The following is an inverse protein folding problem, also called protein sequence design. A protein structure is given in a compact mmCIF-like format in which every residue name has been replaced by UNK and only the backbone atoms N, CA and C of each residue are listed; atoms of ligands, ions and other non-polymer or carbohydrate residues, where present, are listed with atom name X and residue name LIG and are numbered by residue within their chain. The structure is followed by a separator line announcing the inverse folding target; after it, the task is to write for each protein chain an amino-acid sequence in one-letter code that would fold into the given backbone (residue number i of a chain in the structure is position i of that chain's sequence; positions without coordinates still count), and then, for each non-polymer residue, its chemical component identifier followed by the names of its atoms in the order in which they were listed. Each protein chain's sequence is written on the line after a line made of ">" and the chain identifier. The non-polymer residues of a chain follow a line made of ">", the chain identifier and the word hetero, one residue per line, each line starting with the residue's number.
data_IF_071390703152
#
_entry.id   IF_071390703152
#
_cell.length_a   1.000
_cell.length_b   1.000
_cell.length_c   1.000
_cell.angle_alpha   90.00
_cell.angle_beta   90.00
_cell.angle_gamma   90.00
#
_symmetry.space_group_name_H-M   'P 1'
#
loop_
_entity.id
_entity.type
_entity.pdbx_description
1 polymer ?
#
# COMPACT_ATOMS: atom_id res chain seq x y z
N UNK A 1 -37.73 0.74 -28.46
CA UNK A 1 -36.45 0.15 -27.67
C UNK A 1 -35.84 1.18 -27.35
N UNK A 2 -36.14 1.90 -26.40
CA UNK A 2 -35.31 3.18 -25.77
C UNK A 2 -33.95 2.95 -25.77
N UNK A 3 -33.52 4.33 -26.76
CA UNK A 3 -31.92 4.60 -26.61
C UNK A 3 -32.57 5.60 -25.40
N UNK A 4 -32.12 5.48 -23.80
CA UNK A 4 -32.09 6.30 -23.24
C UNK A 4 -31.12 7.71 -23.34
N UNK A 5 -31.53 8.83 -23.44
CA UNK A 5 -30.42 9.71 -23.58
C UNK A 5 -29.69 9.93 -22.73
N UNK A 6 -28.70 9.07 -22.28
CA UNK A 6 -27.45 9.20 -21.41
C UNK A 6 -27.33 10.82 -21.25
N UNK A 7 -27.57 11.50 -20.47
CA UNK A 7 -26.96 13.16 -20.76
C UNK A 7 -25.69 13.09 -20.62
N UNK A 8 -25.04 14.06 -21.26
CA UNK A 8 -23.48 13.88 -20.95
C UNK A 8 -23.17 14.39 -19.70
N UNK A 9 -23.85 14.85 -18.77
CA UNK A 9 -23.40 15.19 -17.57
C UNK A 9 -23.39 13.96 -16.71
N UNK A 10 -23.98 13.20 -16.99
CA UNK A 10 -24.40 11.60 -16.19
C UNK A 10 -22.30 10.88 -16.45
N UNK A 11 -22.34 10.87 -17.60
CA UNK A 11 -20.95 10.39 -18.41
C UNK A 11 -19.67 10.99 -17.40
N UNK A 12 -19.62 12.60 -17.73
CA UNK A 12 -19.03 13.32 -16.77
C UNK A 12 -19.04 13.12 -15.55
N UNK A 13 -20.15 12.77 -14.83
CA UNK A 13 -20.11 12.79 -12.94
C UNK A 13 -19.94 11.65 -13.30
N UNK A 14 -19.57 10.59 -13.54
CA UNK A 14 -19.18 9.29 -13.42
C UNK A 14 -17.81 8.95 -13.70
N UNK A 15 -17.24 9.29 -14.36
CA UNK A 15 -15.55 9.45 -14.78
C UNK A 15 -14.95 10.14 -13.36
N UNK A 16 -15.58 11.64 -13.19
CA UNK A 16 -15.26 12.30 -12.05
C UNK A 16 -15.20 11.50 -10.39
N UNK A 17 -16.49 10.52 -10.12
CA UNK A 17 -15.98 9.94 -9.17
C UNK A 17 -15.35 8.60 -9.17
N UNK A 18 -15.15 8.19 -10.24
CA UNK A 18 -14.09 7.01 -10.59
C UNK A 18 -12.50 7.71 -10.41
N UNK A 19 -12.37 8.71 -10.53
CA UNK A 19 -10.99 9.43 -10.38
C UNK A 19 -11.02 9.60 -9.17
N UNK A 20 -11.73 10.29 -8.13
CA UNK A 20 -11.79 10.69 -6.75
C UNK A 20 -11.63 9.49 -5.70
N UNK A 21 -12.16 8.28 -6.35
CA UNK A 21 -12.63 6.97 -5.67
C UNK A 21 -10.89 5.94 -5.66
N UNK A 22 -10.31 6.76 -6.95
CA UNK A 22 -8.74 5.98 -7.30
C UNK A 22 -7.85 7.18 -6.56
N UNK A 23 -8.25 7.90 -6.02
CA UNK A 23 -7.50 9.20 -5.25
C UNK A 23 -7.39 8.65 -3.78
N UNK A 24 -8.44 8.80 -3.09
CA UNK A 24 -8.86 8.29 -1.87
C UNK A 24 -7.81 7.14 -1.34
N UNK A 25 -7.87 5.89 -2.54
CA UNK A 25 -7.53 4.67 -2.40
C UNK A 25 -5.91 4.81 -2.11
N UNK A 26 -5.51 5.41 -3.14
CA UNK A 26 -4.02 6.33 -3.51
C UNK A 26 -3.46 6.78 -2.05
N UNK A 27 -3.75 7.66 -1.52
CA UNK A 27 -4.54 8.81 -0.22
C UNK A 27 -4.25 7.76 1.00
N UNK A 28 -5.00 6.57 1.02
CA UNK A 28 -5.11 5.88 2.06
C UNK A 28 -3.58 5.08 2.17
N UNK A 29 -3.20 4.50 0.96
CA UNK A 29 -1.77 3.46 0.75
C UNK A 29 -0.80 4.25 0.89
N UNK A 30 -0.45 5.63 0.85
CA UNK A 30 0.58 6.30 1.43
C UNK A 30 0.28 6.44 2.47
N UNK A 31 -0.62 6.86 3.05
CA UNK A 31 -1.12 6.83 5.06
C UNK A 31 -0.61 5.72 5.16
N UNK A 32 -0.96 4.87 5.35
CA UNK A 32 -0.10 3.60 5.90
C UNK A 32 1.20 3.63 5.61
N UNK A 33 2.07 3.59 4.47
CA UNK A 33 3.59 3.85 4.51
C UNK A 33 3.95 4.61 4.77
N UNK A 34 3.37 5.83 4.94
CA UNK A 34 4.17 6.65 5.77
C UNK A 34 4.21 6.74 7.70
N UNK A 35 2.81 5.76 8.22
CA UNK A 35 2.65 4.88 9.24
C UNK A 35 4.04 4.04 9.58
N UNK A 36 4.05 2.84 8.62
CA UNK A 36 5.54 2.44 8.72
C UNK A 36 6.64 3.13 8.64
N UNK A 37 6.90 3.86 7.67
CA UNK A 37 8.41 4.88 7.61
C UNK A 37 8.29 5.28 9.70
N UNK A 38 7.37 5.97 9.82
CA UNK A 38 7.50 6.62 10.97
C UNK A 38 7.41 5.81 12.39
N UNK A 39 6.89 4.39 12.16
CA UNK A 39 7.34 3.21 12.90
C UNK A 39 8.82 2.82 13.03
N UNK A 40 9.35 2.91 11.98
CA UNK A 40 10.53 2.39 11.51
C UNK A 40 11.42 3.21 12.43
N UNK A 41 11.25 4.80 12.67
CA UNK A 41 11.93 5.92 12.94
C UNK A 41 11.96 5.33 14.70
N UNK A 42 10.47 6.15 14.91
CA UNK A 42 10.06 5.54 16.15
C UNK A 42 11.04 4.67 17.14
N UNK A 43 10.59 3.66 16.52
CA UNK A 43 11.35 1.87 16.93
C UNK A 43 12.90 2.42 16.99
N UNK A 44 13.65 3.02 16.43
CA UNK A 44 14.95 3.46 16.25
C UNK A 44 15.45 4.03 17.93
N UNK A 45 14.50 5.54 17.38
CA UNK A 45 15.04 6.42 18.54
C UNK A 45 14.45 6.19 19.27
N UNK A 46 13.00 5.99 19.75
CA UNK A 46 12.27 5.74 21.09
C UNK A 46 12.28 4.60 21.66
N UNK A 47 12.86 3.61 21.68
CA UNK A 47 12.77 1.91 21.77
C UNK A 47 14.14 1.41 22.22
N UNK A 48 15.23 2.17 22.72
CA UNK A 48 16.59 1.77 22.52
C UNK A 48 16.70 0.56 23.87
N UNK A 49 15.68 0.18 24.45
CA UNK A 49 16.10 -0.35 25.58
C UNK A 49 15.16 -1.93 25.12
N UNK A 50 14.78 -1.81 24.17
CA UNK A 50 13.41 -2.62 23.96
C UNK A 50 13.61 -3.88 23.41
N UNK A 51 14.49 -4.10 23.16
CA UNK A 51 14.98 -5.38 22.26
C UNK A 51 16.61 -4.79 22.34
N UNK A 52 17.50 -6.21 21.93
CA UNK A 52 19.06 -6.19 21.33
C UNK A 52 18.94 -5.43 20.34
N UNK A 53 20.35 -4.01 20.06
CA UNK A 53 20.84 -3.96 18.84
C UNK A 53 20.21 -4.49 17.78
N UNK A 54 20.76 -5.59 17.40
CA UNK A 54 20.85 -6.06 15.84
C UNK A 54 19.19 -6.27 15.78
N UNK A 55 18.19 -6.64 16.63
CA UNK A 55 16.87 -6.78 16.90
C UNK A 55 16.11 -5.96 16.15
N UNK A 56 16.30 -4.61 17.04
CA UNK A 56 15.88 -3.46 17.01
C UNK A 56 16.39 -3.10 15.31
N UNK A 57 17.25 -2.92 14.94
CA UNK A 57 18.10 -2.77 13.82
C UNK A 57 17.03 -3.41 12.42
N UNK A 58 16.98 -5.01 12.67
CA UNK A 58 16.43 -5.44 11.55
C UNK A 58 15.08 -5.10 11.30
N UNK A 59 14.49 -5.30 12.63
CA UNK A 59 13.09 -4.35 13.01
C UNK A 59 12.38 -3.09 11.66
N UNK A 60 13.19 -2.13 12.40
CA UNK A 60 13.50 -0.69 12.06
C UNK A 60 13.52 -0.88 10.29
N UNK A 61 14.35 -1.89 9.98
CA UNK A 61 14.83 -1.95 8.15
C UNK A 61 13.55 -2.57 7.62
N UNK A 62 13.10 -3.27 8.37
CA UNK A 62 11.83 -4.63 7.75
C UNK A 62 10.50 -3.32 7.87
N UNK A 63 10.28 -2.21 8.42
CA UNK A 63 9.61 -1.66 8.33
C UNK A 63 9.43 -0.50 7.11
N UNK A 64 11.10 0.18 7.57
CA UNK A 64 11.17 1.07 6.59
C UNK A 64 10.93 0.57 5.31
N UNK A 65 11.41 -0.81 4.66
CA UNK A 65 11.68 -1.21 3.20
C UNK A 65 9.98 -1.25 3.28
N UNK A 66 8.96 -2.41 3.83
CA UNK A 66 7.77 -2.51 3.68
C UNK A 66 6.78 -1.39 3.39
N UNK A 67 7.38 -0.33 4.04
CA UNK A 67 6.57 1.37 4.07
C UNK A 67 7.24 2.05 2.40
N UNK A 68 8.34 2.05 2.03
CA UNK A 68 8.38 2.25 0.77
C UNK A 68 8.30 1.68 -0.29
N UNK A 69 8.24 0.14 0.07
CA UNK A 69 7.80 -0.91 -0.76
C UNK A 69 5.85 -0.56 -1.34
N UNK A 70 5.39 -0.37 -0.01
CA UNK A 70 3.34 0.30 0.02
C UNK A 70 3.56 1.20 -0.33
N UNK A 71 4.45 2.58 -0.36
CA UNK A 71 4.80 3.46 -1.06
C UNK A 71 4.79 3.51 -2.43
N UNK A 72 5.53 2.30 -3.33
CA UNK A 72 5.98 2.33 -4.29
C UNK A 72 4.90 1.69 -5.30
N UNK A 73 4.31 0.88 -4.22
CA UNK A 73 2.85 -0.31 -4.79
C UNK A 73 1.59 0.61 -5.01
N UNK A 74 1.54 1.69 -4.12
CA UNK A 74 0.51 2.04 -4.71
C UNK A 74 0.81 3.70 -5.42
N UNK A 75 1.53 4.00 -5.52
CA UNK A 75 2.17 4.43 -7.08
C UNK A 75 1.87 4.20 -8.41
N UNK A 76 2.50 2.43 -8.62
CA UNK A 76 2.28 1.54 -9.82
C UNK A 76 0.78 1.20 -10.00
N UNK A 77 0.18 1.13 -9.22
CA UNK A 77 -0.99 1.06 -8.95
C UNK A 77 -1.89 2.58 -9.49
N UNK A 78 -1.64 3.72 -9.10
CA UNK A 78 -2.42 4.43 -9.69
C UNK A 78 -2.03 5.01 -11.13
N UNK A 79 -0.76 4.64 -11.40
CA UNK A 79 -0.20 4.87 -13.09
C UNK A 79 -0.98 3.87 -13.49
N UNK A 80 -1.57 2.44 -13.25
CA UNK A 80 -1.85 1.62 -14.21
C UNK A 80 -3.33 2.16 -14.16
N UNK A 81 -4.10 2.46 -13.40
CA UNK A 81 -5.66 2.98 -13.22
C UNK A 81 -5.87 3.94 -14.54
N UNK A 82 -4.98 5.21 -13.83
CA UNK A 82 -4.76 6.17 -14.66
C UNK A 82 -4.64 6.37 -15.82
N UNK A 83 -3.50 5.07 -16.56
CA UNK A 83 -3.57 4.93 -17.70
C UNK A 83 -4.91 3.90 -18.43
N UNK A 84 -5.51 3.07 -17.91
CA UNK A 84 -6.47 2.40 -17.85
C UNK A 84 -7.42 3.58 -18.46
N UNK A 85 -7.83 4.19 -17.84
CA UNK A 85 -8.95 5.35 -17.64
C UNK A 85 -8.89 5.93 -19.01
N UNK A 86 -7.52 6.88 -19.13
CA UNK A 86 -7.02 7.66 -20.09
C UNK A 86 -7.56 6.80 -21.47
N UNK A 87 -7.33 5.32 -21.69
CA UNK A 87 -7.79 4.19 -22.76
C UNK A 87 -8.85 3.88 -22.85
N UNK A 88 -9.81 4.39 -21.99
CA UNK A 88 -11.13 4.03 -22.28
C UNK A 88 -11.90 2.38 -21.91
N UNK A 89 -10.43 1.78 -21.25
CA UNK A 89 -9.97 0.28 -21.00
C UNK A 89 -11.05 -0.56 -19.91
N UNK A 90 -11.58 -1.17 -19.75
CA UNK A 90 -12.18 -2.25 -18.30
C UNK A 90 -10.64 -1.95 -17.37
N UNK A 91 -11.41 -1.62 -15.95
CA UNK A 91 -10.76 -1.49 -14.79
C UNK A 91 -9.93 -2.78 -14.85
N UNK A 92 -8.43 -3.31 -15.17
CA UNK A 92 -7.49 -4.24 -14.53
C UNK A 92 -7.69 -4.56 -13.41
N UNK A 93 -8.09 -5.89 -12.90
CA UNK A 93 -8.49 -6.51 -11.66
C UNK A 93 -6.73 -6.32 -10.83
N UNK A 94 -6.97 -5.11 -9.27
CA UNK A 94 -5.94 -5.28 -8.87
C UNK A 94 -5.21 -6.50 -8.48
N UNK A 95 -4.47 -7.06 -9.09
CA UNK A 95 -3.29 -7.74 -8.49
C UNK A 95 -2.33 -6.93 -6.92
N UNK A 96 -2.65 -6.03 -6.63
CA UNK A 96 -1.64 -5.00 -5.97
C UNK A 96 -2.26 -5.61 -4.11
N UNK A 97 -3.40 -6.10 -4.29
CA UNK A 97 -4.11 -6.73 -3.05
C UNK A 97 -3.31 -7.81 -2.53
N UNK A 98 -2.80 -8.98 -3.76
CA UNK A 98 -1.71 -9.77 -3.54
C UNK A 98 -0.66 -9.55 -2.61
N UNK A 99 0.37 -8.20 -3.43
CA UNK A 99 1.37 -8.13 -2.78
C UNK A 99 1.34 -7.49 -1.49
N UNK A 100 0.40 -6.86 -1.29
CA UNK A 100 0.15 -6.43 -0.08
C UNK A 100 0.28 -7.26 1.05
N UNK A 101 -0.56 -8.15 0.85
CA UNK A 101 -0.83 -9.62 1.79
C UNK A 101 0.69 -10.84 1.91
N UNK A 102 1.20 -10.44 0.35
CA UNK A 102 2.21 -11.22 0.15
C UNK A 102 3.68 -10.56 1.66
N UNK A 103 3.51 -9.46 0.96
CA UNK A 103 4.70 -8.36 2.37
C UNK A 103 4.14 -8.52 3.61
N UNK A 104 3.20 -8.41 4.09
CA UNK A 104 2.57 -8.45 5.40
C UNK A 104 3.14 -10.18 5.64
N UNK A 105 2.69 -11.18 4.99
CA UNK A 105 2.72 -12.38 5.07
C UNK A 105 4.62 -12.69 5.71
N UNK A 106 5.63 -12.15 4.72
CA UNK A 106 6.32 -12.31 4.66
C UNK A 106 7.43 -11.34 5.95
N UNK A 107 6.77 -10.07 6.34
CA UNK A 107 6.91 -9.74 7.39
C UNK A 107 6.85 -10.87 9.06
N UNK A 108 6.06 -10.67 8.77
CA UNK A 108 5.35 -12.11 9.97
C UNK A 108 6.15 -13.01 9.88
N UNK A 109 6.35 -13.80 8.60
CA UNK A 109 7.02 -15.08 9.15
C UNK A 109 8.51 -14.67 9.42
N UNK A 110 9.02 -13.61 8.76
CA UNK A 110 10.68 -13.30 9.17
C UNK A 110 10.74 -13.16 10.46
N UNK A 111 9.59 -12.08 11.27
CA UNK A 111 9.25 -11.89 12.71
C UNK A 111 9.48 -13.21 13.80
N UNK A 112 8.51 -13.92 13.27
CA UNK A 112 8.21 -15.39 13.83
C UNK A 112 9.69 -16.11 13.85
N UNK A 113 10.32 -16.14 12.65
CA UNK A 113 11.50 -17.22 12.98
C UNK A 113 12.59 -16.26 14.02
N UNK A 114 12.68 -14.75 13.64
CA UNK A 114 13.69 -14.64 14.56
C UNK A 114 13.74 -14.43 15.80
N UNK A 115 12.15 -14.71 16.66
CA UNK A 115 11.71 -15.04 17.45
C UNK A 115 12.51 -16.22 18.35
N UNK A 116 12.03 -17.42 17.36
CA UNK A 116 11.55 -18.82 17.66
C UNK A 116 13.39 -18.95 17.38
N UNK A 117 14.13 -18.64 16.69
CA UNK A 117 15.25 -19.09 16.45
C UNK A 117 16.46 -18.20 18.15
N UNK A 118 15.60 -17.57 18.07
CA UNK A 118 16.66 -17.16 19.66
C UNK A 118 16.17 -17.54 20.47
N UNK A 119 14.81 -18.22 20.40
CA UNK A 119 14.35 -18.78 22.07
C UNK A 119 15.11 -20.16 22.18
N UNK A 120 16.49 -20.53 21.32
CA UNK A 120 16.98 -21.78 21.55
C UNK A 120 18.12 -21.17 21.81
#
# INVERSE_FOLDING_TARGET
>A
MAAEDEDPADREELDYRFTLANERTFLAWIRTALALLAGAVGLDQLTPDLAPVPVRVVLSVALAVGGAGLGVAAYHRWVRVERAMRAGGPLPATRTMLVLTVCVAVAAAVFSVLIVGRSR
#
